data_IF_655269931203
#
_entry.id   IF_655269931203
#
_cell.length_a   1.000
_cell.length_b   1.000
_cell.length_c   1.000
_cell.angle_alpha   90.00
_cell.angle_beta   90.00
_cell.angle_gamma   90.00
#
_symmetry.space_group_name_H-M   'P 1'
#
loop_
_entity.id
_entity.type
_entity.pdbx_description
1 polymer ?
#
# COMPACT_ATOMS: atom_id res chain seq x y z
N UNK A 1 12.60 9.37 5.69
CA UNK A 1 11.37 9.45 6.59
C UNK A 1 10.26 9.23 5.35
N UNK A 2 9.76 8.18 4.81
CA UNK A 2 8.96 8.04 3.67
C UNK A 2 7.92 8.68 4.52
N UNK A 3 6.47 9.36 3.91
CA UNK A 3 5.31 10.05 3.96
C UNK A 3 4.83 8.66 4.58
N UNK A 4 4.21 7.99 5.41
CA UNK A 4 3.44 7.07 6.12
C UNK A 4 2.40 7.65 5.73
N UNK A 5 1.94 7.25 4.29
CA UNK A 5 0.42 7.52 3.78
C UNK A 5 -0.50 6.92 4.07
N UNK A 6 -1.62 7.48 4.86
CA UNK A 6 -2.66 7.18 5.59
C UNK A 6 -3.26 5.58 5.27
N UNK A 7 -3.94 4.62 5.57
CA UNK A 7 -4.56 3.19 5.02
C UNK A 7 -5.37 3.65 4.17
N UNK A 8 -6.10 4.37 4.64
CA UNK A 8 -7.30 5.32 3.83
C UNK A 8 -7.27 5.71 2.92
N UNK A 9 -5.93 6.30 2.51
CA UNK A 9 -5.28 6.95 1.12
C UNK A 9 -4.72 5.84 0.55
N UNK A 10 -3.99 4.90 1.17
CA UNK A 10 -3.99 3.20 0.27
C UNK A 10 -4.73 2.55 0.16
N UNK A 11 -6.09 2.68 0.30
CA UNK A 11 -7.46 2.04 -0.07
C UNK A 11 -7.95 2.58 -1.54
N UNK A 12 -7.87 3.81 -0.79
CA UNK A 12 -8.84 4.65 -2.18
C UNK A 12 -7.55 4.61 -3.40
N UNK A 13 -6.08 4.37 -3.16
CA UNK A 13 -5.28 4.19 -4.47
C UNK A 13 -5.74 2.77 -5.53
N UNK A 14 -6.17 1.77 -4.25
CA UNK A 14 -6.42 0.46 -5.13
C UNK A 14 -7.41 0.60 -5.33
N UNK A 15 -8.52 1.35 -5.31
CA UNK A 15 -10.09 1.01 -5.46
C UNK A 15 -9.91 1.59 -6.77
N UNK A 16 -9.31 2.90 -7.09
CA UNK A 16 -9.08 3.72 -8.14
C UNK A 16 -8.70 2.76 -9.31
N UNK A 17 -7.49 2.34 -9.04
CA UNK A 17 -6.81 1.21 -9.60
C UNK A 17 -6.91 0.23 -9.95
N UNK A 18 -7.73 -0.62 -9.62
CA UNK A 18 -8.12 -1.61 -9.94
C UNK A 18 -9.31 -1.69 -10.61
N UNK A 19 -9.91 -2.73 -11.91
CA UNK A 19 -10.46 -2.44 -13.04
C UNK A 19 -11.85 -1.98 -12.25
N UNK A 20 -12.22 -1.88 -10.97
CA UNK A 20 -13.20 -1.66 -10.68
C UNK A 20 -13.90 -0.09 -10.64
N UNK A 21 -12.36 1.02 -9.98
CA UNK A 21 -12.36 1.95 -10.41
C UNK A 21 -12.08 2.25 -12.14
N UNK A 22 -11.14 1.56 -12.64
CA UNK A 22 -10.59 1.80 -13.91
C UNK A 22 -9.47 3.23 -14.11
N UNK A 23 -9.13 3.56 -13.28
CA UNK A 23 -8.50 4.64 -13.50
C UNK A 23 -6.46 4.56 -13.60
N UNK A 24 -6.36 5.31 -14.58
CA UNK A 24 -4.70 5.71 -14.73
C UNK A 24 -4.04 6.17 -13.93
N UNK A 25 -3.17 6.05 -13.83
CA UNK A 25 -1.92 6.06 -12.75
C UNK A 25 -1.89 7.97 -12.95
N UNK A 26 -1.88 8.34 -14.38
CA UNK A 26 -1.64 9.94 -14.50
C UNK A 26 -3.22 10.86 -13.45
N UNK A 27 -4.23 10.24 -14.03
CA UNK A 27 -5.46 10.34 -13.37
C UNK A 27 -5.60 10.65 -11.70
N UNK A 28 -4.68 9.56 -11.05
CA UNK A 28 -4.94 9.33 -9.59
C UNK A 28 -3.83 10.02 -9.14
N UNK A 29 -2.37 10.19 -9.94
CA UNK A 29 -1.58 11.61 -9.66
C UNK A 29 -2.43 13.07 -9.47
N UNK A 30 -3.29 13.05 -10.57
CA UNK A 30 -3.86 14.47 -10.27
C UNK A 30 -5.04 14.29 -9.32
N UNK A 31 -5.55 13.53 -8.97
CA UNK A 31 -6.34 13.12 -7.79
C UNK A 31 -6.03 13.30 -6.08
N UNK A 32 -5.16 12.66 -6.10
CA UNK A 32 -4.09 12.33 -5.16
C UNK A 32 -3.30 12.78 -4.67
N UNK A 33 -2.33 13.97 -5.32
CA UNK A 33 -1.20 14.49 -5.27
C UNK A 33 -0.38 13.77 -5.13
N UNK A 34 0.03 12.31 -5.15
CA UNK A 34 0.84 10.97 -4.98
C UNK A 34 1.90 11.22 -6.02
N UNK A 35 2.76 10.42 -6.12
CA UNK A 35 4.21 10.34 -6.97
C UNK A 35 3.38 9.20 -7.58
N UNK A 36 3.70 9.22 -9.44
CA UNK A 36 3.56 7.66 -10.17
C UNK A 36 4.13 6.63 -9.00
N UNK A 37 5.08 6.29 -8.69
CA UNK A 37 6.23 5.81 -7.86
C UNK A 37 5.52 5.41 -6.66
N UNK A 38 4.74 5.98 -6.40
CA UNK A 38 4.39 5.61 -4.72
C UNK A 38 2.38 5.25 -4.88
N UNK A 39 1.86 5.30 -5.84
CA UNK A 39 0.76 5.11 -6.14
C UNK A 39 0.88 3.61 -6.70
N UNK A 40 1.73 3.01 -7.48
CA UNK A 40 2.41 1.72 -8.01
C UNK A 40 3.02 0.85 -7.12
N UNK A 41 3.43 1.70 -6.47
CA UNK A 41 4.11 0.48 -5.15
C UNK A 41 3.40 0.40 -4.08
N UNK A 42 1.79 1.00 -3.61
CA UNK A 42 1.52 0.72 -3.10
C UNK A 42 0.18 -0.48 -3.60
N UNK A 43 -0.11 -0.27 -4.66
CA UNK A 43 -0.92 -1.10 -5.88
C UNK A 43 -0.02 -2.63 -6.13
N UNK A 44 1.14 -2.74 -6.02
CA UNK A 44 2.31 -3.90 -6.09
C UNK A 44 1.88 -4.69 -4.76
N UNK A 45 2.26 -4.09 -3.71
CA UNK A 45 2.44 -4.24 -2.43
C UNK A 45 0.77 -5.02 -1.30
N UNK A 46 -0.41 -4.54 -2.20
CA UNK A 46 -1.23 -4.95 -1.72
C UNK A 46 -1.62 -6.32 -3.09
N UNK A 47 -1.20 -6.27 -4.08
CA UNK A 47 -0.90 -7.57 -4.85
C UNK A 47 -0.39 -8.90 -4.51
N UNK A 48 0.91 -8.28 -3.72
CA UNK A 48 1.53 -8.99 -3.07
C UNK A 48 1.42 -9.72 -1.32
N UNK A 49 0.23 -9.17 -1.21
CA UNK A 49 -0.73 -9.63 0.23
C UNK A 49 -1.48 -10.27 -0.08
N UNK A 50 -1.72 -10.20 -1.48
CA UNK A 50 -3.16 -11.16 -1.77
C UNK A 50 -4.26 -10.31 -2.39
N UNK A 51 -3.90 -9.11 -2.17
CA UNK A 51 -5.07 -8.48 -3.18
C UNK A 51 -5.33 -9.13 -4.60
N UNK A 52 -6.45 -9.56 -5.12
CA UNK A 52 -7.23 -9.50 -6.01
C UNK A 52 -8.01 -8.86 -6.82
N UNK A 53 -7.32 -8.01 -8.05
CA UNK A 53 -8.09 -6.83 -8.68
C UNK A 53 -9.33 -7.23 -9.42
N UNK A 54 -9.37 -9.02 -10.01
CA UNK A 54 -10.49 -9.29 -10.66
C UNK A 54 -11.37 -9.84 -9.69
N UNK A 55 -11.44 -9.83 -8.31
CA UNK A 55 -12.29 -10.45 -7.67
C UNK A 55 -13.71 -10.07 -7.46
N UNK A 56 -14.52 -10.14 -7.91
CA UNK A 56 -16.06 -9.80 -7.66
C UNK A 56 -16.76 -10.17 -6.63
N UNK A 57 -17.48 -9.51 -5.29
CA UNK A 57 -17.30 -7.79 -5.27
C UNK A 57 -15.97 -7.65 -4.87
N UNK A 58 -15.72 -6.73 -5.15
CA UNK A 58 -14.20 -5.85 -4.84
C UNK A 58 -14.15 -6.26 -3.08
N UNK A 59 -12.64 -6.64 -2.81
CA UNK A 59 -12.32 -6.35 -1.17
C UNK A 59 -11.34 -6.41 -0.99
N UNK A 60 -11.42 -5.04 -0.22
CA UNK A 60 -9.87 -4.23 0.34
C UNK A 60 -9.95 -4.55 1.82
N UNK A 61 -9.03 -5.27 2.32
CA UNK A 61 -8.60 -5.70 3.90
C UNK A 61 -7.47 -5.00 3.94
N UNK A 62 -7.27 -4.22 5.54
CA UNK A 62 -6.32 -3.53 6.33
C UNK A 62 -4.57 -4.63 6.37
N UNK A 63 -5.22 -5.64 6.18
CA UNK A 63 -3.88 -6.32 5.98
C UNK A 63 -3.08 -6.50 4.57
N UNK A 64 -3.79 -5.81 3.50
CA UNK A 64 -3.08 -5.78 2.22
C UNK A 64 -2.13 -4.43 2.11
N UNK A 65 -2.58 -3.42 3.48
CA UNK A 65 -2.60 -2.20 2.75
C UNK A 65 -1.69 -1.52 4.53
N UNK A 66 -1.69 -2.02 5.39
CA UNK A 66 -0.70 -2.07 6.86
C UNK A 66 0.84 -2.21 6.13
N UNK A 67 1.73 -1.37 6.88
CA UNK A 67 3.19 -1.41 6.89
C UNK A 67 3.53 -2.72 7.78
N UNK A 68 4.63 -3.16 6.85
CA UNK A 68 5.47 -4.81 7.70
C UNK A 68 5.69 -3.83 9.04
N UNK A 69 5.93 -4.64 9.94
CA UNK A 69 6.52 -4.39 10.88
C UNK A 69 7.63 -4.21 10.53
N UNK A 70 8.42 -2.57 11.23
CA UNK A 70 9.20 -2.20 10.94
C UNK A 70 10.49 -2.83 11.85
N UNK A 71 11.31 -3.99 10.94
CA UNK A 71 12.35 -4.76 12.30
C UNK A 71 13.63 -3.59 12.54
N UNK A 72 13.20 -3.12 13.92
CA UNK A 72 14.08 -2.29 14.52
C UNK A 72 15.43 -2.58 14.59
N UNK A 73 16.27 -1.23 14.97
CA UNK A 73 17.45 -1.95 14.76
C UNK A 73 17.57 -3.13 15.95
N UNK A 74 18.43 -4.01 15.24
CA UNK A 74 18.68 -5.40 16.34
C UNK A 74 19.52 -4.69 17.72
N UNK A 75 19.22 -4.63 18.95
CA UNK A 75 19.53 -4.20 20.48
C UNK A 75 20.77 -5.05 20.20
N UNK A 76 21.77 -4.51 21.01
CA UNK A 76 23.29 -5.23 21.04
C UNK A 76 22.70 -6.15 22.41
N UNK A 77 23.40 -7.62 21.72
CA UNK A 77 22.96 -8.13 23.37
C UNK A 77 24.07 -7.89 24.27
N UNK A 78 24.29 -7.23 25.28
CA UNK A 78 25.06 -7.39 26.58
C UNK A 78 25.47 -9.05 26.62
N UNK A 79 26.54 -9.79 26.77
CA UNK A 79 26.76 -10.92 27.48
C UNK A 79 26.37 -10.68 28.90
N UNK A 80 25.75 -11.39 29.75
CA UNK A 80 25.69 -10.71 31.62
C UNK A 80 27.15 -12.01 31.71
N UNK A 81 28.18 -11.24 32.64
CA UNK A 81 29.22 -11.82 33.22
C UNK A 81 29.14 -13.23 34.15
#
# INVERSE_FOLDING_TARGET
MAPNTDIATRALVVALKSPFGGKTTPEIVEKTGLSKRMINDIYARAIQRGFDPNHIPLVIKDEYLQDAPRSGRPTKQTEDV
#
